data_IF_713158930891
#
_entry.id   IF_713158930891
#
_cell.length_a   1.000
_cell.length_b   1.000
_cell.length_c   1.000
_cell.angle_alpha   90.00
_cell.angle_beta   90.00
_cell.angle_gamma   90.00
#
_symmetry.space_group_name_H-M   'P 1'
#
loop_
_entity.id
_entity.type
_entity.pdbx_description
1 polymer ?
#
# COMPACT_ATOMS: atom_id res chain seq x y z
N UNK A 1 -28.25 38.45 -40.71
CA UNK A 1 -26.83 39.33 -39.17
C UNK A 1 -27.39 38.79 -38.03
N UNK A 2 -28.59 39.54 -37.20
CA UNK A 2 -28.66 38.78 -35.59
C UNK A 2 -28.60 37.68 -35.43
N UNK A 3 -29.72 36.63 -36.74
CA UNK A 3 -29.92 35.53 -36.00
C UNK A 3 -28.55 34.63 -36.79
N UNK A 4 -27.83 35.31 -37.77
CA UNK A 4 -26.13 34.13 -38.21
C UNK A 4 -25.19 34.34 -36.69
N UNK A 5 -25.54 35.66 -35.87
CA UNK A 5 -24.49 35.30 -34.63
C UNK A 5 -25.48 34.59 -33.45
N UNK A 6 -26.47 34.29 -33.69
CA UNK A 6 -27.41 33.96 -32.18
C UNK A 6 -27.64 32.47 -32.29
N UNK A 7 -27.30 31.72 -33.76
CA UNK A 7 -27.13 30.36 -34.09
C UNK A 7 -25.71 29.94 -33.47
N UNK A 8 -24.70 30.56 -33.79
CA UNK A 8 -23.68 29.64 -33.29
C UNK A 8 -23.07 30.25 -31.75
N UNK A 9 -23.68 31.69 -31.59
CA UNK A 9 -23.83 31.46 -29.65
C UNK A 9 -24.83 30.38 -28.91
N UNK A 10 -25.80 29.88 -29.70
CA UNK A 10 -26.41 29.05 -28.99
C UNK A 10 -26.29 27.76 -28.61
N UNK A 11 -25.45 27.19 -29.70
CA UNK A 11 -24.68 25.64 -29.56
C UNK A 11 -23.53 25.86 -28.93
N UNK A 12 -22.52 27.02 -28.98
CA UNK A 12 -21.23 27.27 -27.93
C UNK A 12 -22.04 27.33 -26.59
N UNK A 13 -23.05 28.02 -26.04
CA UNK A 13 -23.71 27.67 -25.12
C UNK A 13 -24.21 26.42 -24.03
N UNK A 14 -25.15 25.55 -25.62
CA UNK A 14 -25.33 24.18 -25.09
C UNK A 14 -24.10 23.18 -25.35
N UNK A 15 -23.37 23.76 -25.71
CA UNK A 15 -21.91 22.77 -25.87
C UNK A 15 -21.36 23.11 -24.28
N UNK A 16 -21.10 23.90 -24.14
CA UNK A 16 -20.41 24.55 -22.78
C UNK A 16 -21.24 23.62 -21.36
N UNK A 17 -22.74 24.14 -21.45
CA UNK A 17 -23.98 23.26 -20.38
C UNK A 17 -23.04 22.37 -20.77
N UNK A 18 -23.06 21.33 -21.98
CA UNK A 18 -22.91 20.13 -21.80
C UNK A 18 -21.35 19.36 -21.21
N UNK A 19 -20.36 19.98 -22.14
CA UNK A 19 -19.45 20.08 -21.35
C UNK A 19 -19.40 19.96 -19.54
N UNK A 20 -19.58 21.15 -19.05
CA UNK A 20 -19.72 20.69 -17.54
C UNK A 20 -20.63 19.56 -16.79
N UNK A 21 -21.92 19.63 -17.15
CA UNK A 21 -22.78 18.52 -17.01
C UNK A 21 -21.84 16.83 -17.31
N UNK A 22 -20.99 16.47 -18.32
CA UNK A 22 -20.57 15.56 -18.69
C UNK A 22 -19.07 15.31 -17.66
N UNK A 23 -18.51 16.64 -17.36
CA UNK A 23 -17.40 16.38 -16.59
C UNK A 23 -17.51 15.85 -15.33
N UNK A 24 -19.15 17.00 -14.31
CA UNK A 24 -19.45 16.17 -13.51
C UNK A 24 -20.15 15.15 -13.04
N UNK A 25 -20.38 14.42 -14.17
CA UNK A 25 -20.50 12.84 -14.25
C UNK A 25 -19.85 12.01 -14.00
N UNK A 26 -18.46 12.41 -14.89
CA UNK A 26 -17.43 11.54 -14.84
C UNK A 26 -16.41 12.00 -13.67
N UNK A 27 -16.45 12.96 -12.63
CA UNK A 27 -15.62 12.92 -11.45
C UNK A 27 -16.55 11.81 -10.88
N UNK A 28 -17.91 11.91 -10.18
CA UNK A 28 -18.96 10.98 -9.47
C UNK A 28 -18.22 9.61 -9.59
N UNK A 29 -18.28 9.20 -11.23
CA UNK A 29 -18.21 7.83 -11.61
C UNK A 29 -16.96 7.50 -11.35
N UNK A 30 -15.91 8.30 -11.36
CA UNK A 30 -14.74 7.81 -11.19
C UNK A 30 -14.41 7.64 -9.64
N UNK A 31 -15.05 8.34 -8.72
CA UNK A 31 -15.28 8.67 -7.15
C UNK A 31 -15.86 7.02 -6.92
N UNK A 32 -17.13 7.01 -7.20
CA UNK A 32 -17.52 5.50 -7.36
C UNK A 32 -16.70 4.57 -7.61
N UNK A 33 -15.78 4.06 -8.67
CA UNK A 33 -14.86 3.27 -9.19
C UNK A 33 -13.75 2.88 -8.30
N UNK A 34 -13.31 4.00 -8.19
CA UNK A 34 -12.56 4.64 -6.87
C UNK A 34 -12.29 3.37 -5.54
N UNK A 35 -13.71 3.62 -5.18
CA UNK A 35 -14.32 3.37 -3.55
C UNK A 35 -14.72 1.65 -3.76
N UNK A 36 -15.24 1.38 -5.09
CA UNK A 36 -15.56 0.25 -5.42
C UNK A 36 -14.56 -0.78 -4.97
N UNK A 37 -13.35 -0.05 -5.88
CA UNK A 37 -11.70 -1.23 -5.96
C UNK A 37 -10.86 -1.23 -4.64
N UNK A 38 -10.95 -0.09 -3.93
CA UNK A 38 -10.73 0.40 -2.45
C UNK A 38 -11.19 -1.04 -1.45
N UNK A 39 -12.75 -0.97 -1.99
CA UNK A 39 -13.85 -2.43 -1.00
C UNK A 39 -13.07 -3.77 -1.31
N UNK A 40 -13.09 -3.66 -2.83
CA UNK A 40 -12.61 -4.75 -3.12
C UNK A 40 -11.21 -5.37 -2.28
N UNK A 41 -10.23 -4.97 -3.12
CA UNK A 41 -8.92 -4.37 -2.29
C UNK A 41 -8.92 -5.59 -0.76
N UNK A 42 -9.87 -4.30 -0.06
CA UNK A 42 -9.96 -4.88 1.60
C UNK A 42 -10.53 -6.47 1.57
N UNK A 43 -11.61 -6.55 0.59
CA UNK A 43 -12.15 -8.21 0.56
C UNK A 43 -10.86 -9.02 0.51
N UNK A 44 -10.11 -8.86 -0.75
CA UNK A 44 -8.89 -10.01 -1.13
C UNK A 44 -7.83 -9.41 -0.38
N UNK A 45 -7.61 -8.75 0.40
CA UNK A 45 -6.52 -8.38 1.17
C UNK A 45 -6.84 -8.29 2.19
N UNK A 46 -7.36 -8.84 3.47
CA UNK A 46 -7.47 -8.71 4.75
C UNK A 46 -6.36 -8.71 5.49
N UNK A 47 -6.68 -7.38 6.11
CA UNK A 47 -4.91 -6.73 6.69
C UNK A 47 -5.25 -7.62 8.01
N UNK A 48 -3.89 -8.42 7.39
CA UNK A 48 -3.50 -9.49 7.90
C UNK A 48 -2.66 -9.18 9.30
N UNK A 49 -3.13 -8.93 10.34
CA UNK A 49 -2.49 -8.52 11.99
C UNK A 49 -1.96 -9.18 12.07
N UNK A 50 -2.16 -10.68 11.24
CA UNK A 50 -0.91 -11.41 11.72
C UNK A 50 0.38 -10.80 11.11
N UNK A 51 0.94 -10.30 11.82
CA UNK A 51 2.23 -9.99 11.60
C UNK A 51 3.06 -11.16 10.92
N UNK A 52 3.48 -11.26 9.79
CA UNK A 52 4.64 -12.29 9.41
C UNK A 52 5.33 -12.46 9.98
N UNK A 53 5.78 -13.75 10.56
CA UNK A 53 6.97 -13.88 11.99
C UNK A 53 8.23 -13.15 10.51
N UNK A 54 8.26 -12.28 9.97
CA UNK A 54 9.41 -11.72 9.27
C UNK A 54 10.99 -12.24 10.05
N UNK A 55 11.71 -13.19 9.15
CA UNK A 55 12.75 -13.33 9.66
C UNK A 55 14.01 -11.85 9.79
N UNK A 56 14.02 -11.60 11.01
CA UNK A 56 14.49 -10.33 11.59
C UNK A 56 16.05 -11.07 11.94
N UNK A 57 17.06 -10.27 11.74
CA UNK A 57 18.10 -10.06 11.92
C UNK A 57 18.64 -9.87 13.50
N UNK A 58 19.12 -10.38 14.01
CA UNK A 58 19.19 -10.78 15.43
C UNK A 58 20.46 -10.10 15.86
N UNK A 59 21.49 -10.94 15.25
CA UNK A 59 23.21 -10.93 15.79
C UNK A 59 23.84 -11.64 14.93
N UNK A 60 25.34 -11.59 14.79
CA UNK A 60 26.55 -12.63 14.59
C UNK A 60 26.65 -13.71 15.21
N UNK A 61 26.86 -14.48 14.66
CA UNK A 61 27.50 -15.84 15.11
C UNK A 61 28.41 -15.84 14.41
N UNK A 62 29.94 -15.87 15.16
CA UNK A 62 31.15 -16.09 14.14
C UNK A 62 32.21 -16.87 15.35
N UNK A 63 33.16 -17.49 14.72
CA UNK A 63 34.49 -18.50 15.24
C UNK A 63 35.29 -17.27 15.57
N UNK A 64 36.11 -17.71 16.93
CA UNK A 64 37.34 -16.53 17.49
C UNK A 64 37.93 -17.17 18.39
N UNK A 65 39.48 -18.08 17.99
CA UNK A 65 39.84 -18.82 19.03
C UNK A 65 39.94 -19.85 19.78
N UNK A 66 38.95 -20.87 18.58
CA UNK A 66 38.22 -21.92 19.09
C UNK A 66 36.59 -21.95 19.81
N UNK A 67 36.84 -20.74 20.03
CA UNK A 67 35.05 -20.35 20.62
C UNK A 67 34.13 -19.71 19.31
N UNK A 68 32.65 -19.93 19.90
CA UNK A 68 31.70 -19.40 18.99
C UNK A 68 31.19 -18.01 20.09
N UNK A 69 31.41 -16.95 19.51
CA UNK A 69 30.94 -15.90 19.93
C UNK A 69 29.77 -15.15 19.32
N UNK A 70 28.56 -14.74 19.39
CA UNK A 70 27.43 -14.29 19.34
C UNK A 70 27.35 -12.88 19.61
N UNK A 71 27.18 -12.15 18.56
CA UNK A 71 27.59 -10.26 18.76
C UNK A 71 26.00 -10.22 18.62
N UNK A 72 25.45 -9.40 19.70
CA UNK A 72 23.76 -9.30 19.34
C UNK A 72 23.70 -7.74 19.23
N UNK A 73 22.28 -7.67 18.10
CA UNK A 73 22.21 -5.70 18.21
C UNK A 73 21.21 -5.69 18.95
N UNK A 74 20.56 -6.53 19.69
CA UNK A 74 19.04 -5.85 20.58
C UNK A 74 19.48 -7.07 22.22
N UNK A 75 19.82 -6.30 23.30
CA UNK A 75 20.02 -6.99 24.90
C UNK A 75 18.62 -7.76 24.85
N UNK A 76 17.42 -7.46 24.67
CA UNK A 76 16.48 -8.23 24.48
C UNK A 76 16.27 -9.71 23.95
N UNK A 77 16.97 -10.23 23.18
CA UNK A 77 17.40 -11.53 22.36
C UNK A 77 18.30 -12.21 23.27
N UNK A 78 19.47 -11.77 24.44
CA UNK A 78 19.82 -12.54 25.18
C UNK A 78 20.21 -13.47 26.03
N UNK A 79 18.08 -12.64 26.46
CA UNK A 79 17.75 -13.82 27.58
C UNK A 79 17.10 -15.30 26.93
N UNK A 80 16.58 -15.02 25.80
CA UNK A 80 16.19 -16.51 24.91
C UNK A 80 17.39 -16.83 24.51
N UNK A 81 18.28 -16.10 24.27
CA UNK A 81 19.62 -17.58 23.53
C UNK A 81 20.22 -18.05 25.09
N UNK A 82 20.25 -17.61 26.07
CA UNK A 82 20.93 -17.82 27.23
C UNK A 82 19.75 -18.40 27.91
N UNK A 83 18.45 -18.59 27.84
CA UNK A 83 17.31 -19.65 27.95
C UNK A 83 17.49 -21.13 26.93
N UNK A 84 18.18 -21.21 26.02
CA UNK A 84 18.38 -22.18 25.29
C UNK A 84 17.15 -21.91 24.05
N UNK A 85 16.60 -20.90 23.91
CA UNK A 85 14.81 -20.99 22.75
C UNK A 85 15.60 -20.74 21.64
N UNK A 86 16.80 -21.77 21.01
CA UNK A 86 17.20 -21.38 19.52
C UNK A 86 17.46 -23.04 18.68
N UNK A 87 17.21 -22.78 17.34
CA UNK A 87 16.90 -23.69 16.77
C UNK A 87 18.28 -23.75 15.37
N UNK A 88 18.84 -24.75 15.67
CA UNK A 88 20.50 -24.51 14.57
C UNK A 88 19.63 -25.64 13.52
N UNK A 89 19.45 -25.18 12.33
CA UNK A 89 18.91 -25.16 10.84
C UNK A 89 20.14 -25.24 9.99
N UNK A 90 20.60 -26.57 9.29
CA UNK A 90 21.90 -26.41 8.48
C UNK A 90 20.65 -26.49 6.97
N UNK A 91 21.05 -25.87 6.26
CA UNK A 91 21.18 -25.15 4.71
C UNK A 91 21.70 -25.91 3.91
#
# INVERSE_FOLDING_TARGET
MELDLLLPLGILVAIVVYLIYSRNQFEKKMLELYEHKYEQWKEHHPTSNKKEETKTFVGLIFKENGKLFIELHEKSQQRNLEQGKFDIKES
#
